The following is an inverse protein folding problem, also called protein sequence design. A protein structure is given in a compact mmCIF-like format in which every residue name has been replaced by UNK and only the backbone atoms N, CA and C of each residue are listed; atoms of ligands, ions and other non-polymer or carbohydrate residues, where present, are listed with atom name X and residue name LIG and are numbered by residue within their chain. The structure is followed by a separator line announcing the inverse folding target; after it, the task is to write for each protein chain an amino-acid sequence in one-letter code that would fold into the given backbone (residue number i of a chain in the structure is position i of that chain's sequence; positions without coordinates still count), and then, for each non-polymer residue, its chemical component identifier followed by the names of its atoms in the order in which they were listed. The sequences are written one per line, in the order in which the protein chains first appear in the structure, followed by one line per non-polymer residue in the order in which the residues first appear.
data_IF_785380512657
#
_entry.id   IF_785380512657
#
_cell.length_a   1.000
_cell.length_b   1.000
_cell.length_c   1.000
_cell.angle_alpha   90.00
_cell.angle_beta   90.00
_cell.angle_gamma   90.00
#
_symmetry.space_group_name_H-M   'P 1'
#
loop_
_entity.id
_entity.type
_entity.pdbx_description
1 polymer ?
#
# COMPACT_ATOMS: atom_id res chain seq x y z
N UNK A 1 -16.49 38.83 -6.47
CA UNK A 1 -15.16 37.71 -7.04
C UNK A 1 -14.47 37.60 -5.70
N UNK A 2 -13.58 38.56 -4.82
CA UNK A 2 -13.34 38.20 -3.33
C UNK A 2 -13.95 37.22 -2.75
N UNK A 3 -15.01 37.48 -1.69
CA UNK A 3 -16.07 37.20 -1.70
C UNK A 3 -15.99 35.42 -1.76
N UNK A 4 -16.49 35.17 -3.14
CA UNK A 4 -16.44 34.26 -3.62
C UNK A 4 -15.40 32.88 -4.10
N UNK A 5 -14.35 33.87 -3.90
CA UNK A 5 -12.89 32.92 -3.89
C UNK A 5 -12.32 32.61 -2.24
N UNK A 6 -12.68 33.43 -1.68
CA UNK A 6 -12.83 32.81 0.15
C UNK A 6 -13.73 31.89 0.52
N UNK A 7 -14.74 32.14 0.03
CA UNK A 7 -15.40 31.01 -0.15
C UNK A 7 -15.48 29.66 -0.33
N UNK A 8 -14.59 29.65 -1.33
CA UNK A 8 -14.43 28.35 -2.25
C UNK A 8 -13.17 28.26 -1.48
N UNK A 9 -12.16 28.79 -1.24
CA UNK A 9 -10.80 28.27 -0.17
C UNK A 9 -11.18 27.67 1.40
N UNK A 10 -12.53 28.48 1.84
CA UNK A 10 -12.78 28.11 3.37
C UNK A 10 -13.72 26.92 3.02
N UNK A 11 -14.34 26.41 1.74
CA UNK A 11 -15.11 24.78 1.59
C UNK A 11 -13.96 24.21 1.11
N UNK A 12 -12.72 24.16 0.30
CA UNK A 12 -11.74 22.99 0.12
C UNK A 12 -10.79 23.45 1.33
N UNK A 13 -10.54 24.18 2.58
CA UNK A 13 -9.81 23.54 3.62
C UNK A 13 -10.95 23.27 4.74
N UNK A 14 -12.12 23.10 4.86
CA UNK A 14 -12.93 22.21 5.56
C UNK A 14 -13.01 20.70 5.15
N UNK A 15 -13.17 21.06 3.58
CA UNK A 15 -13.39 18.94 2.95
C UNK A 15 -11.88 18.62 3.25
N UNK A 16 -10.68 19.45 3.12
CA UNK A 16 -9.46 18.91 3.86
C UNK A 16 -9.55 18.14 5.37
N UNK A 17 -9.38 18.97 6.33
CA UNK A 17 -9.83 18.54 7.61
C UNK A 17 -10.76 17.45 7.96
N UNK A 18 -11.91 17.40 7.05
CA UNK A 18 -12.94 16.65 7.33
C UNK A 18 -12.53 14.71 6.85
N UNK A 19 -11.61 15.07 5.57
CA UNK A 19 -10.88 14.14 5.34
C UNK A 19 -9.77 13.23 6.01
N UNK A 20 -9.32 14.37 6.64
CA UNK A 20 -7.93 13.90 7.66
C UNK A 20 -8.78 13.10 8.88
N UNK A 21 -9.73 14.08 9.13
CA UNK A 21 -10.76 13.18 10.55
C UNK A 21 -10.83 12.10 10.36
N UNK A 22 -11.58 11.88 9.06
CA UNK A 22 -12.34 10.45 8.53
C UNK A 22 -10.65 9.32 8.39
N UNK A 23 -9.74 9.78 8.22
CA UNK A 23 -8.39 8.89 7.99
C UNK A 23 -8.38 8.33 9.15
N UNK A 24 -7.76 9.47 9.88
CA UNK A 24 -7.73 9.50 11.50
C UNK A 24 -8.92 8.40 12.22
N UNK A 25 -9.65 8.41 12.53
CA UNK A 25 -10.59 7.63 12.41
C UNK A 25 -10.52 6.00 12.12
N UNK A 26 -10.04 6.07 11.14
CA UNK A 26 -10.19 4.57 10.33
C UNK A 26 -8.96 3.75 10.60
N UNK A 27 -7.91 4.52 11.25
CA UNK A 27 -6.33 4.30 11.61
C UNK A 27 -6.28 2.90 12.57
N UNK A 28 -6.05 1.87 12.84
CA UNK A 28 -5.45 0.76 13.06
C UNK A 28 -3.93 0.41 13.62
N UNK A 29 -4.05 0.28 14.82
CA UNK A 29 -2.87 0.81 15.44
C UNK A 29 -1.82 -0.79 15.31
N UNK A 30 -0.71 -0.44 15.21
CA UNK A 30 0.27 -1.86 15.25
C UNK A 30 -0.25 -2.75 16.33
N UNK A 31 -0.30 -4.14 16.22
CA UNK A 31 -0.91 -5.33 16.97
C UNK A 31 -1.00 -6.51 16.48
N UNK A 32 -1.70 -7.93 17.23
CA UNK A 32 -2.48 -8.80 16.13
C UNK A 32 -4.07 -8.66 16.62
N UNK A 33 -4.25 -9.22 15.42
CA UNK A 33 -5.65 -8.72 15.23
C UNK A 33 -6.44 -10.22 14.50
N UNK A 34 -7.62 -10.76 14.89
CA UNK A 34 -8.65 -12.01 14.48
C UNK A 34 -9.35 -11.63 13.92
N UNK A 35 -8.95 -11.91 12.37
CA UNK A 35 -10.17 -11.34 10.93
C UNK A 35 -10.95 -11.85 11.55
N UNK A 36 -12.28 -11.30 10.99
CA UNK A 36 -14.00 -11.50 10.86
C UNK A 36 -14.05 -11.29 12.40
N UNK A 37 -13.50 -11.10 13.62
CA UNK A 37 -13.73 -10.82 14.99
C UNK A 37 -13.19 -9.57 14.86
N UNK A 38 -12.08 -8.89 15.00
CA UNK A 38 -11.50 -7.43 16.03
C UNK A 38 -11.28 -6.95 15.09
N UNK A 39 -11.30 -7.44 13.40
CA UNK A 39 -11.01 -6.59 11.93
C UNK A 39 -11.98 -7.51 11.19
N UNK A 40 -12.39 -6.42 10.22
CA UNK A 40 -13.32 -7.09 8.95
C UNK A 40 -12.03 -7.65 7.77
N UNK A 41 -12.77 -8.93 7.44
CA UNK A 41 -11.75 -8.95 6.33
C UNK A 41 -12.14 -8.10 4.86
N UNK A 42 -11.12 -8.06 4.23
CA UNK A 42 -10.89 -7.19 3.08
C UNK A 42 -9.36 -6.42 2.57
N UNK A 43 -9.53 -5.59 1.97
CA UNK A 43 -7.95 -4.96 1.61
C UNK A 43 -7.84 -3.90 2.22
N UNK A 44 -6.40 -3.79 3.01
CA UNK A 44 -5.62 -2.62 3.61
C UNK A 44 -4.71 -2.30 3.44
N UNK A 45 -4.53 -1.10 3.39
CA UNK A 45 -2.80 -0.46 3.07
C UNK A 45 -1.94 -0.25 4.66
N UNK A 46 -1.10 -0.49 4.57
CA UNK A 46 -0.08 -0.09 5.54
C UNK A 46 0.69 0.63 5.55
N UNK A 47 1.36 1.79 6.11
CA UNK A 47 2.01 2.94 6.24
C UNK A 47 3.16 2.63 6.92
N UNK A 48 4.23 2.66 6.93
CA UNK A 48 5.41 3.27 7.69
C UNK A 48 6.55 3.53 7.42
N UNK A 49 6.90 5.25 7.99
CA UNK A 49 8.17 5.75 7.44
C UNK A 49 9.81 5.21 7.80
N UNK A 50 9.70 4.19 8.87
CA UNK A 50 10.44 4.29 9.49
C UNK A 50 10.65 2.02 8.93
N UNK A 51 9.71 1.96 8.58
CA UNK A 51 10.14 0.19 8.19
C UNK A 51 9.13 -0.26 8.83
N UNK A 52 8.17 -1.35 8.47
CA UNK A 52 7.01 -2.06 9.28
C UNK A 52 7.32 -3.66 8.81
N UNK A 53 6.75 -4.00 9.58
CA UNK A 53 6.62 -6.14 9.47
C UNK A 53 4.97 -6.11 9.35
N UNK A 54 4.52 -6.88 8.18
CA UNK A 54 3.16 -7.45 8.43
C UNK A 54 3.20 -8.78 8.53
N UNK A 55 2.49 -9.82 9.11
CA UNK A 55 2.17 -10.97 8.78
C UNK A 55 1.10 -11.58 8.55
N UNK A 56 0.36 -12.34 7.91
CA UNK A 56 -0.83 -12.61 7.95
C UNK A 56 -0.61 -14.97 7.98
N UNK A 57 -1.37 -15.38 9.24
CA UNK A 57 -1.12 -16.84 9.70
C UNK A 57 -2.85 -17.38 9.57
N UNK A 58 -2.55 -18.20 9.31
CA UNK A 58 -4.10 -19.36 10.15
C UNK A 58 -4.13 -19.39 11.53
N UNK A 59 -3.49 -19.33 12.37
CA UNK A 59 -3.38 -19.47 13.79
C UNK A 59 -2.74 -17.86 14.44
N UNK A 60 -3.00 -18.34 15.57
CA UNK A 60 -1.96 -17.08 16.56
C UNK A 60 -0.78 -17.66 17.12
N UNK A 61 -0.09 -19.27 16.70
CA UNK A 61 0.64 -19.70 17.82
C UNK A 61 2.42 -18.77 17.20
N UNK A 62 2.38 -17.84 16.20
CA UNK A 62 3.19 -17.59 15.83
C UNK A 62 4.62 -18.66 14.86
N UNK A 63 3.97 -19.73 14.81
CA UNK A 63 4.82 -20.82 14.24
C UNK A 63 5.12 -20.73 12.72
N UNK A 64 6.11 -20.94 11.99
CA UNK A 64 6.42 -20.56 10.72
C UNK A 64 5.59 -21.57 9.62
N UNK A 65 4.94 -22.37 10.29
CA UNK A 65 3.88 -23.34 9.34
C UNK A 65 2.50 -22.54 9.53
N UNK A 66 2.72 -21.58 10.32
CA UNK A 66 1.17 -21.02 10.23
C UNK A 66 1.28 -19.56 9.43
N UNK A 67 1.96 -19.40 9.27
CA UNK A 67 2.53 -18.19 8.45
C UNK A 67 2.02 -18.35 7.48
N UNK A 68 1.25 -17.69 6.22
CA UNK A 68 0.73 -17.73 4.77
C UNK A 68 1.31 -16.35 4.31
N UNK A 69 1.15 -15.46 4.65
CA UNK A 69 2.25 -14.24 4.13
C UNK A 69 2.99 -13.58 4.87
N UNK A 70 3.92 -12.49 4.66
CA UNK A 70 4.81 -11.64 5.64
C UNK A 70 5.67 -10.82 4.37
N UNK A 71 5.37 -9.77 5.17
CA UNK A 71 6.60 -8.94 4.37
C UNK A 71 7.49 -7.33 5.54
N UNK A 72 8.57 -7.56 5.11
CA UNK A 72 8.90 -6.24 6.08
C UNK A 72 8.47 -5.07 4.80
N UNK A 73 8.10 -3.71 4.98
CA UNK A 73 7.59 -2.94 4.97
C UNK A 73 8.57 -2.04 4.69
N UNK A 74 9.14 -0.98 3.72
CA UNK A 74 10.06 -0.01 3.69
C UNK A 74 9.10 1.30 3.61
N UNK A 75 8.13 1.37 2.82
CA UNK A 75 6.67 2.55 3.09
C UNK A 75 5.56 2.21 3.04
N UNK A 76 5.15 1.31 1.93
CA UNK A 76 3.64 0.96 2.22
C UNK A 76 3.50 0.24 1.68
N UNK A 77 2.65 -1.15 1.91
CA UNK A 77 2.02 -2.26 1.02
C UNK A 77 0.64 -2.11 1.17
N UNK A 78 0.19 -3.23 0.07
CA UNK A 78 -1.37 -3.25 0.76
C UNK A 78 -1.42 -4.65 0.45
N UNK A 79 -2.65 -5.35 1.15
CA UNK A 79 -2.75 -6.79 2.08
C UNK A 79 -4.09 -7.34 1.81
N UNK A 80 -4.60 -8.27 1.25
CA UNK A 80 -5.46 -8.85 1.67
C UNK A 80 -5.77 -10.00 2.65
N UNK A 81 -6.63 -9.69 3.60
CA UNK A 81 -6.95 -10.54 4.48
C UNK A 81 -8.48 -11.25 4.77
N UNK A 82 -8.48 -12.49 5.08
CA UNK A 82 -9.81 -13.12 4.96
C UNK A 82 -10.16 -13.36 6.25
N UNK A 83 -11.19 -13.72 6.45
CA UNK A 83 -11.92 -14.55 7.68
C UNK A 83 -11.23 -15.60 8.48
N UNK A 84 -10.80 -15.81 9.14
CA UNK A 84 -10.37 -16.79 10.22
C UNK A 84 -8.99 -16.47 10.16
N UNK A 85 -8.54 -15.91 9.66
CA UNK A 85 -7.15 -15.44 9.34
C UNK A 85 -6.32 -14.76 10.54
N UNK A 86 -5.19 -14.69 11.30
CA UNK A 86 -4.76 -13.61 12.12
C UNK A 86 -3.83 -12.73 11.08
N UNK A 87 -3.69 -11.19 11.14
CA UNK A 87 -3.47 -10.02 10.88
C UNK A 87 -2.42 -9.65 11.79
N UNK A 88 -0.90 -9.36 11.95
CA UNK A 88 -0.04 -8.67 12.74
C UNK A 88 0.70 -7.55 11.98
N UNK A 89 0.71 -6.46 12.57
CA UNK A 89 1.42 -5.53 11.87
C UNK A 89 2.00 -5.01 13.48
N UNK A 90 3.90 -4.74 12.69
CA UNK A 90 4.38 -3.94 14.02
C UNK A 90 5.41 -2.77 13.31
N UNK A 91 4.97 -1.77 13.70
CA UNK A 91 5.54 -0.47 13.20
C UNK A 91 5.02 0.03 12.20
N UNK A 92 3.37 0.11 11.86
CA UNK A 92 2.73 0.25 10.54
C UNK A 92 1.34 0.93 10.95
N UNK A 93 1.15 1.85 10.51
CA UNK A 93 -0.34 2.55 10.46
C UNK A 93 -1.16 1.92 9.50
N UNK A 94 -2.14 1.07 9.91
CA UNK A 94 -3.10 0.32 8.92
C UNK A 94 -4.54 0.78 8.69
N UNK A 95 -4.90 0.96 7.51
CA UNK A 95 -5.97 1.50 7.17
C UNK A 95 -7.16 0.73 6.17
N UNK A 96 -8.10 0.76 6.33
CA UNK A 96 -9.17 0.17 4.92
C UNK A 96 -8.93 0.55 4.10
N UNK A 97 -8.46 0.02 2.84
CA UNK A 97 -8.18 1.01 1.56
C UNK A 97 -9.25 1.95 0.99
N UNK A 98 -10.69 1.70 1.47
CA UNK A 98 -10.81 2.76 0.97
C UNK A 98 -11.17 4.15 2.10
N UNK A 99 -10.14 4.02 3.03
CA UNK A 99 -10.08 5.10 4.36
C UNK A 99 -8.45 5.28 4.45
N UNK A 100 -7.53 5.22 3.35
CA UNK A 100 -6.17 5.24 3.24
C UNK A 100 -5.52 6.29 2.96
N UNK A 101 -4.55 6.64 3.36
CA UNK A 101 -4.16 8.07 3.00
C UNK A 101 -3.49 7.21 1.40
N UNK A 102 -3.79 8.52 0.20
CA UNK A 102 -3.66 8.29 -0.79
C UNK A 102 -1.89 8.20 -0.92
N UNK A 103 -1.44 7.49 -2.13
CA UNK A 103 0.32 7.68 -2.26
C UNK A 103 0.04 9.21 -2.65
N UNK A 104 1.44 9.98 -2.27
CA UNK A 104 1.83 10.60 -2.56
C UNK A 104 2.97 10.93 -3.22
N UNK A 105 3.58 11.47 -4.10
CA UNK A 105 4.92 11.19 -5.22
C UNK A 105 5.17 12.29 -4.68
N UNK A 106 6.87 12.54 -4.64
CA UNK A 106 7.61 13.36 -4.31
C UNK A 106 8.37 13.57 -5.73
N UNK A 107 8.69 14.82 -5.87
CA UNK A 107 9.72 14.98 -6.88
C UNK A 107 9.27 14.49 -8.40
N UNK A 108 7.20 13.98 -8.63
CA UNK A 108 6.88 13.28 -9.79
C UNK A 108 7.76 11.77 -9.21
N UNK A 109 7.79 11.38 -8.31
CA UNK A 109 8.24 9.43 -7.94
C UNK A 109 7.46 9.15 -7.38
N UNK A 110 7.18 7.63 -7.08
CA UNK A 110 6.39 6.95 -5.94
C UNK A 110 7.78 6.23 -5.64
N UNK A 111 7.84 6.29 -4.53
CA UNK A 111 9.34 5.41 -3.67
C UNK A 111 8.79 3.67 -3.66
N UNK A 112 9.92 3.23 -3.31
CA UNK A 112 9.64 1.83 -3.21
C UNK A 112 8.37 1.46 -1.91
N UNK A 113 7.54 0.11 -2.29
CA UNK A 113 6.25 0.24 -1.74
C UNK A 113 5.66 -0.59 -2.93
N UNK A 114 3.82 -0.93 -2.33
CA UNK A 114 3.17 -1.30 -3.18
C UNK A 114 1.83 -0.56 -3.20
N UNK A 115 1.29 -0.32 -4.15
CA UNK A 115 0.54 0.50 -5.43
C UNK A 115 -0.43 0.06 -6.30
N UNK A 116 -1.65 0.34 -6.03
CA UNK A 116 -2.97 -0.25 -7.13
C UNK A 116 -2.91 0.36 -8.11
N UNK A 117 -2.74 -0.16 -9.57
CA UNK A 117 -3.33 0.26 -10.35
C UNK A 117 -4.65 0.39 -10.59
N UNK A 118 -5.28 2.03 -10.86
CA UNK A 118 -6.57 2.40 -10.58
C UNK A 118 -6.75 3.48 -10.02
N UNK A 119 -6.09 3.08 -8.88
CA UNK A 119 -6.29 4.08 -7.40
C UNK A 119 -4.93 4.96 -7.31
N UNK A 120 -4.28 4.39 -6.87
CA UNK A 120 -2.16 5.29 -6.55
C UNK A 120 -1.75 5.72 -8.11
N UNK A 121 -2.10 5.00 -8.97
CA UNK A 121 -1.09 4.83 -10.45
C UNK A 121 -2.64 4.70 -11.71
N UNK A 122 -2.20 5.24 -12.41
CA UNK A 122 -2.96 4.93 -14.20
C UNK A 122 -1.93 4.01 -14.79
N UNK A 123 -3.28 3.41 -15.11
CA UNK A 123 -2.53 2.02 -15.94
C UNK A 123 -1.41 2.84 -17.01
N UNK A 124 -0.77 2.26 -17.34
CA UNK A 124 0.67 2.41 -18.51
C UNK A 124 1.48 1.77 -18.46
N UNK A 125 2.25 1.93 -19.57
CA UNK A 125 3.93 2.28 -19.61
C UNK A 125 4.80 3.11 -18.39
N UNK A 126 5.72 2.80 -18.16
CA UNK A 126 6.64 3.49 -16.79
C UNK A 126 7.77 2.98 -16.78
N UNK A 127 9.11 4.05 -16.42
CA UNK A 127 9.95 4.01 -15.77
C UNK A 127 10.21 3.72 -14.45
N UNK A 128 11.15 2.78 -14.54
CA UNK A 128 11.64 2.49 -12.81
C UNK A 128 12.95 2.57 -12.40
N UNK A 129 13.35 3.15 -11.88
CA UNK A 129 15.12 3.39 -11.61
C UNK A 129 15.07 2.80 -10.63
N UNK A 130 16.69 2.09 -9.81
CA UNK A 130 17.60 1.83 -8.59
C UNK A 130 18.65 2.29 -8.93
N UNK A 131 19.16 2.44 -7.27
CA UNK A 131 20.78 2.76 -7.57
C UNK A 131 21.34 1.44 -6.41
N UNK A 132 21.82 0.85 -7.49
CA UNK A 132 22.54 -0.72 -7.19
C UNK A 132 21.25 -1.88 -7.08
N UNK A 133 20.69 -2.29 -6.24
CA UNK A 133 19.84 -3.65 -6.87
C UNK A 133 18.39 -3.30 -6.75
N UNK A 134 17.65 -3.12 -7.34
CA UNK A 134 16.27 -2.92 -7.05
C UNK A 134 15.59 -4.39 -7.72
N UNK A 135 14.27 -4.28 -7.22
CA UNK A 135 12.79 -5.02 -7.13
C UNK A 135 11.28 -4.77 -7.64
N UNK A 136 11.24 -5.12 -8.79
CA UNK A 136 9.72 -4.71 -9.70
C UNK A 136 8.97 -6.19 -9.43
N UNK A 137 7.73 -5.86 -9.20
CA UNK A 137 6.52 -6.86 -9.13
C UNK A 137 5.37 -6.16 -9.49
N UNK A 138 4.65 -7.01 -10.93
CA UNK A 138 3.38 -6.77 -11.05
C UNK A 138 2.76 -8.06 -10.53
N UNK A 139 1.60 -7.51 -9.79
CA UNK A 139 0.69 -8.71 -9.21
C UNK A 139 -1.02 -8.60 -9.49
N UNK A 140 -1.44 -9.83 -9.78
CA UNK A 140 -3.37 -9.73 -10.01
C UNK A 140 -3.64 -9.67 -8.79
N UNK A 141 -3.38 -9.49 -7.01
CA UNK A 141 -3.89 -9.47 -6.12
C UNK A 141 -2.68 -8.96 -5.05
N UNK A 142 -3.76 -8.17 -4.42
CA UNK A 142 -2.40 -7.91 -2.85
C UNK A 142 -2.31 -9.14 -1.58
N UNK A 143 -2.48 -10.56 -2.19
CA UNK A 143 -2.59 -11.23 -1.14
C UNK A 143 -1.03 -11.69 -1.16
N UNK A 144 -0.01 -11.28 -1.80
CA UNK A 144 1.01 -11.67 -1.28
C UNK A 144 1.70 -12.96 -1.81
N UNK A 145 0.63 -13.94 -2.09
CA UNK A 145 1.03 -15.16 -2.91
C UNK A 145 1.51 -15.24 -4.16
N UNK A 146 2.77 -15.86 -4.38
CA UNK A 146 3.30 -16.39 -5.61
C UNK A 146 2.78 -16.67 -6.81
N UNK A 147 1.09 -17.33 -6.23
CA UNK A 147 0.43 -17.47 -7.39
C UNK A 147 -0.60 -15.90 -8.17
N UNK A 148 -0.04 -15.02 -7.61
CA UNK A 148 -0.69 -13.73 -7.55
C UNK A 148 -0.10 -12.76 -8.62
N UNK A 149 1.55 -13.47 -8.80
CA UNK A 149 2.38 -12.90 -9.44
C UNK A 149 1.99 -12.93 -10.66
N UNK A 150 2.21 -11.88 -11.77
CA UNK A 150 2.18 -11.85 -13.27
C UNK A 150 3.38 -11.37 -13.85
N UNK A 151 4.42 -10.71 -12.79
CA UNK A 151 5.65 -10.90 -13.17
C UNK A 151 6.72 -9.63 -12.15
N UNK A 152 7.64 -10.65 -12.71
CA UNK A 152 8.47 -9.71 -11.10
C UNK A 152 10.10 -9.98 -12.41
N UNK A 153 10.80 -8.80 -11.25
CA UNK A 153 12.51 -8.63 -11.89
C UNK A 153 13.20 -8.53 -10.87
N UNK A 154 14.53 -8.89 -10.79
CA UNK A 154 15.52 -7.79 -10.50
C UNK A 154 16.17 -7.23 -11.22
N UNK A 155 16.48 -5.95 -10.67
CA UNK A 155 17.33 -5.29 -11.66
C UNK A 155 18.02 -3.87 -11.33
N UNK A 156 19.02 -3.35 -12.18
CA UNK A 156 19.79 -2.62 -11.91
C UNK A 156 19.90 -1.28 -12.46
N UNK A 157 20.04 -0.21 -12.56
CA UNK A 157 19.52 1.33 -13.35
C UNK A 157 18.10 1.40 -13.59
N UNK A 158 17.46 1.19 -14.63
CA UNK A 158 16.23 1.89 -15.23
C UNK A 158 15.58 0.53 -16.07
N UNK A 159 14.54 0.66 -16.16
CA UNK A 159 13.90 -0.62 -16.82
C UNK A 159 12.31 0.09 -16.91
N UNK A 160 11.41 -0.52 -18.11
CA UNK A 160 10.22 0.31 -18.23
C UNK A 160 9.57 -1.47 -17.86
N UNK A 161 8.05 -1.13 -17.12
CA UNK A 161 6.98 -1.64 -16.79
C UNK A 161 5.73 -1.39 -17.19
N UNK A 162 5.12 -2.38 -18.01
CA UNK A 162 3.18 -2.27 -18.25
C UNK A 162 2.49 -2.82 -16.99
N UNK A 163 2.01 -1.78 -16.32
CA UNK A 163 1.10 -2.10 -15.67
C UNK A 163 -0.64 -1.68 -15.91
N UNK A 164 -1.60 -2.64 -15.60
CA UNK A 164 -2.82 -2.70 -16.26
C UNK A 164 -3.78 -2.60 -14.74
N UNK A 165 -5.13 -2.03 -15.41
CA UNK A 165 -5.81 -1.78 -14.51
C UNK A 165 -6.75 -2.89 -13.33
N UNK A 166 -6.69 -2.37 -12.46
CA UNK A 166 -6.59 -3.38 -11.42
C UNK A 166 -5.35 -4.17 -11.01
N UNK A 167 -4.34 -3.77 -11.27
CA UNK A 167 -3.21 -5.14 -10.95
C UNK A 167 -2.31 -3.95 -9.36
N UNK A 168 -1.47 -4.50 -9.32
CA UNK A 168 -1.22 -3.99 -7.99
C UNK A 168 1.18 -4.10 -8.32
N UNK A 169 1.53 -2.81 -8.03
CA UNK A 169 3.15 -2.86 -8.59
C UNK A 169 4.16 -2.41 -7.25
N UNK A 170 4.78 -3.72 -7.07
CA UNK A 170 5.44 -3.47 -5.58
C UNK A 170 6.57 -3.45 -6.42
N UNK A 171 7.50 -2.19 -5.57
CA UNK A 171 8.41 -1.63 -5.84
C UNK A 171 9.57 -2.21 -4.79
N UNK A 172 10.94 -2.26 -4.67
CA UNK A 172 11.74 -2.69 -3.69
C UNK A 172 13.21 -1.97 -3.87
N UNK A 173 13.64 -1.35 -3.34
CA UNK A 173 14.77 -0.43 -3.66
C UNK A 173 14.68 0.63 -4.98
N UNK A 174 13.86 0.57 -5.62
CA UNK A 174 13.48 1.39 -6.50
C UNK A 174 12.48 2.07 -6.41
N UNK A 175 12.32 2.65 -7.35
CA UNK A 175 11.26 4.46 -7.72
C UNK A 175 10.77 4.29 -8.67
N UNK A 176 9.68 4.68 -8.87
CA UNK A 176 9.06 4.53 -10.26
C UNK A 176 8.37 6.27 -10.65
N UNK A 177 9.26 6.76 -12.02
CA UNK A 177 8.57 8.05 -12.25
C UNK A 177 7.42 8.06 -13.11
N UNK A 178 6.47 9.17 -12.50
CA UNK A 178 4.97 9.30 -13.31
C UNK A 178 5.12 10.17 -14.23
N UNK A 179 4.54 10.37 -15.21
CA UNK A 179 4.40 10.87 -16.65
C UNK A 179 4.09 12.78 -16.52
#
# INVERSE_FOLDING_TARGET
VIAEQKAKDDAAAKAIADAEAEIKKALIQPGMYKVGTDIKAGEYVVISEQGAYIQVSKDSTGTLESIIANENIQNRTIITIKDGQYFEVKNGDTYPISKAPKAVPTDNQLPAGMYKVGLDIQPGEYKVTADGSGYVEVASNSSHDLYSIVSNDNFEGEKYITIKQGQYLKLGNAVLKLK
#
